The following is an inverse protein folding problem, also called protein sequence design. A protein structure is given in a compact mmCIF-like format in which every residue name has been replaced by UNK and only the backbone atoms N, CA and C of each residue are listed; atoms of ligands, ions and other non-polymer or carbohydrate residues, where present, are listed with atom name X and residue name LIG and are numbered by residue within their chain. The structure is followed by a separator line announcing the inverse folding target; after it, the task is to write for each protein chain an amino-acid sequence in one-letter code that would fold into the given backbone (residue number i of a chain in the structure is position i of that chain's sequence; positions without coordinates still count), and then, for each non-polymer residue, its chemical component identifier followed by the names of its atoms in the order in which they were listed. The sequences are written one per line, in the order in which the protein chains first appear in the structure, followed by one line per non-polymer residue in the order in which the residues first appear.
data_IF_614355488564
#
_entry.id   IF_614355488564
#
_cell.length_a   1.000
_cell.length_b   1.000
_cell.length_c   1.000
_cell.angle_alpha   90.00
_cell.angle_beta   90.00
_cell.angle_gamma   90.00
#
_symmetry.space_group_name_H-M   'P 1'
#
loop_
_entity.id
_entity.type
_entity.pdbx_description
1 polymer ?
#
# COMPACT_ATOMS: atom_id res chain seq x y z
N UNK A 1 64.57 -12.44 60.22
CA UNK A 1 62.84 -12.45 60.21
C UNK A 1 61.88 -11.63 60.17
N UNK A 2 61.95 -10.44 60.68
CA UNK A 2 60.52 -9.30 60.93
C UNK A 2 60.73 -8.77 59.65
N UNK A 3 62.10 -8.52 58.73
CA UNK A 3 61.69 -8.04 57.80
C UNK A 3 60.87 -8.71 56.41
N UNK A 4 61.05 -10.48 56.45
CA UNK A 4 59.80 -10.97 55.48
C UNK A 4 58.53 -11.01 55.80
N UNK A 5 58.34 -10.63 56.93
CA UNK A 5 56.78 -10.69 56.96
C UNK A 5 55.98 -9.65 56.93
N UNK A 6 57.08 -8.34 57.13
CA UNK A 6 56.13 -7.13 56.49
C UNK A 6 56.19 -7.06 55.13
N UNK A 7 56.77 -7.79 54.25
CA UNK A 7 57.06 -7.63 53.13
C UNK A 7 55.92 -8.42 52.46
N UNK A 8 55.66 -9.51 53.09
CA UNK A 8 54.84 -10.66 52.94
C UNK A 8 53.02 -10.11 53.56
N UNK A 9 53.02 -9.04 54.38
CA UNK A 9 51.86 -8.38 54.58
C UNK A 9 51.28 -7.05 53.40
N UNK A 10 52.14 -6.48 53.13
CA UNK A 10 52.41 -5.48 52.10
C UNK A 10 51.59 -5.77 50.68
N UNK A 11 52.20 -7.25 50.38
CA UNK A 11 51.54 -7.83 48.94
C UNK A 11 50.69 -8.53 48.83
N UNK A 12 50.35 -9.04 50.20
CA UNK A 12 49.16 -9.37 50.40
C UNK A 12 47.99 -7.67 50.65
N UNK A 13 47.65 -6.86 50.98
CA UNK A 13 47.29 -5.46 50.92
C UNK A 13 47.28 -5.15 49.67
N UNK A 14 48.09 -5.10 49.13
CA UNK A 14 48.11 -5.02 47.61
C UNK A 14 47.53 -5.85 46.57
N UNK A 15 47.05 -6.89 47.17
CA UNK A 15 46.43 -7.84 46.29
C UNK A 15 45.08 -7.98 46.26
N UNK A 16 44.73 -7.81 47.76
CA UNK A 16 43.47 -7.17 48.48
C UNK A 16 42.77 -6.61 47.61
N UNK A 17 43.52 -5.21 47.66
CA UNK A 17 43.03 -3.41 47.47
C UNK A 17 42.43 -4.18 45.79
N UNK A 18 43.90 -4.65 44.86
CA UNK A 18 43.53 -4.80 43.78
C UNK A 18 42.44 -5.46 43.42
N UNK A 19 42.02 -6.55 44.00
CA UNK A 19 40.82 -7.38 43.51
C UNK A 19 39.71 -6.45 44.11
N UNK A 20 39.56 -5.97 44.65
CA UNK A 20 38.72 -4.92 45.28
C UNK A 20 38.22 -4.01 43.78
N UNK A 21 39.34 -2.92 43.83
CA UNK A 21 39.45 -2.44 42.51
C UNK A 21 38.94 -2.94 41.18
N UNK A 22 39.05 -4.13 41.11
CA UNK A 22 38.80 -4.84 40.01
C UNK A 22 37.06 -5.66 40.43
N UNK A 23 36.78 -5.73 41.48
CA UNK A 23 35.37 -5.94 41.50
C UNK A 23 34.28 -4.43 41.11
N UNK A 24 34.86 -3.48 41.88
CA UNK A 24 34.37 -2.24 41.46
C UNK A 24 33.86 -2.28 39.95
N UNK A 25 35.70 -1.93 39.54
CA UNK A 25 35.48 -1.77 38.11
C UNK A 25 34.22 -3.09 36.96
N UNK A 26 34.46 -4.00 37.48
CA UNK A 26 33.51 -5.10 36.77
C UNK A 26 31.81 -4.71 37.13
N UNK A 27 31.22 -4.49 38.80
CA UNK A 27 30.00 -4.03 38.26
C UNK A 27 29.86 -2.81 37.79
N UNK A 28 30.44 -1.75 37.91
CA UNK A 28 30.29 -0.67 37.17
C UNK A 28 30.65 -0.59 35.81
N UNK A 29 31.07 -1.83 35.13
CA UNK A 29 30.85 -1.94 33.69
C UNK A 29 29.52 -2.23 33.43
N UNK A 30 29.51 -3.75 33.99
CA UNK A 30 28.11 -4.46 34.07
C UNK A 30 26.68 -3.05 34.14
N UNK A 31 26.93 -2.58 35.39
CA UNK A 31 26.05 -1.25 35.06
C UNK A 31 26.01 -0.37 34.41
N UNK A 32 26.96 -0.15 33.58
CA UNK A 32 26.86 0.78 32.47
C UNK A 32 26.71 -0.14 31.19
N UNK A 33 26.83 -0.98 31.40
CA UNK A 33 26.18 -1.76 29.90
C UNK A 33 24.52 -2.42 29.73
N UNK A 34 24.20 -2.64 30.87
CA UNK A 34 22.88 -3.11 31.71
C UNK A 34 21.97 -1.49 30.91
N UNK A 35 22.24 -0.10 31.61
CA UNK A 35 22.08 0.83 31.61
C UNK A 35 21.93 1.28 29.79
N UNK A 36 23.13 1.16 29.29
CA UNK A 36 22.98 1.42 27.45
C UNK A 36 22.05 0.16 26.96
N UNK A 37 22.01 -0.95 27.20
CA UNK A 37 21.20 -1.91 27.02
C UNK A 37 19.66 -1.60 26.82
N UNK A 38 19.18 -1.06 28.02
CA UNK A 38 17.92 -0.88 28.71
C UNK A 38 17.91 0.31 27.65
N UNK A 39 18.24 1.31 27.56
CA UNK A 39 18.30 2.87 26.51
C UNK A 39 17.62 1.70 25.25
N UNK A 40 18.58 1.42 24.50
CA UNK A 40 18.49 0.67 23.30
C UNK A 40 17.10 0.41 23.51
N UNK A 41 16.78 -0.83 24.18
CA UNK A 41 15.20 -1.00 24.46
C UNK A 41 13.96 -0.58 24.44
N UNK A 42 14.43 0.40 25.16
CA UNK A 42 13.36 2.07 25.40
C UNK A 42 13.28 2.26 24.00
N UNK A 43 14.66 3.35 22.79
CA UNK A 43 14.32 3.23 22.17
C UNK A 43 13.46 2.57 20.72
N UNK A 44 13.80 1.19 21.03
CA UNK A 44 12.88 0.56 20.28
C UNK A 44 11.72 0.48 19.85
N UNK A 45 11.32 -0.03 21.38
CA UNK A 45 10.10 0.26 22.02
C UNK A 45 9.44 1.65 21.41
N UNK A 46 9.65 2.79 21.74
CA UNK A 46 9.53 3.64 20.79
C UNK A 46 9.30 3.92 19.99
N UNK A 47 10.06 3.34 19.07
CA UNK A 47 9.86 3.71 17.34
C UNK A 47 8.94 2.42 16.67
N UNK A 48 8.36 1.08 17.85
CA UNK A 48 8.04 0.40 16.96
C UNK A 48 6.12 0.83 17.39
N UNK A 49 5.93 1.88 18.55
CA UNK A 49 5.11 2.46 19.04
C UNK A 49 4.56 3.66 18.05
N UNK A 50 5.59 4.63 17.76
CA UNK A 50 5.37 5.05 16.57
C UNK A 50 5.07 4.68 15.13
N UNK A 51 5.92 3.57 14.63
CA UNK A 51 5.27 3.11 13.79
C UNK A 51 3.67 2.45 13.77
N UNK A 52 3.68 1.97 15.03
CA UNK A 52 2.39 1.06 14.76
C UNK A 52 1.02 2.25 15.02
N UNK A 53 1.38 2.71 15.42
CA UNK A 53 0.29 4.44 15.04
C UNK A 53 0.47 5.19 13.75
N UNK A 54 1.90 5.15 13.06
CA UNK A 54 1.78 5.58 11.97
C UNK A 54 0.74 4.68 10.96
N UNK A 55 0.68 3.38 11.03
CA UNK A 55 0.41 2.22 10.28
C UNK A 55 -1.21 2.15 10.36
N UNK A 56 -1.56 2.82 11.96
CA UNK A 56 -3.03 2.58 11.88
C UNK A 56 -3.59 3.75 11.20
N UNK A 57 -2.83 4.84 11.56
CA UNK A 57 -3.22 6.47 10.83
C UNK A 57 -3.71 6.22 9.35
N UNK A 58 -2.37 5.77 8.74
CA UNK A 58 -2.92 5.36 7.42
C UNK A 58 -3.65 4.31 6.97
N UNK A 59 -4.11 3.43 7.76
CA UNK A 59 -5.27 2.44 7.66
C UNK A 59 -6.45 3.28 7.66
N UNK A 60 -6.72 3.69 8.92
CA UNK A 60 -7.88 5.09 8.70
C UNK A 60 -8.17 5.93 7.38
N UNK A 61 -6.80 6.44 7.13
CA UNK A 61 -7.00 7.07 6.07
C UNK A 61 -7.46 6.67 4.75
N UNK A 62 -6.81 5.56 4.31
CA UNK A 62 -7.10 4.73 3.49
C UNK A 62 -8.55 4.42 3.85
N UNK A 63 -9.02 3.81 4.64
CA UNK A 63 -10.56 3.53 4.68
C UNK A 63 -11.37 4.77 4.47
N UNK A 64 -11.40 6.05 5.10
CA UNK A 64 -11.55 7.45 5.14
C UNK A 64 -12.00 7.58 3.35
N UNK A 65 -10.83 7.44 2.92
CA UNK A 65 -10.68 8.46 1.44
C UNK A 65 -11.57 6.82 0.61
N UNK A 66 -11.14 5.51 0.90
CA UNK A 66 -12.48 4.51 0.13
C UNK A 66 -14.26 5.33 0.59
N UNK A 67 -14.40 4.92 1.88
CA UNK A 67 -15.62 5.54 2.37
C UNK A 67 -16.52 6.59 1.32
N UNK A 68 -15.26 8.10 1.20
CA UNK A 68 -15.66 8.86 0.63
C UNK A 68 -16.43 8.55 -1.04
N UNK A 69 -14.77 8.13 -1.18
CA UNK A 69 -14.87 7.34 -2.91
C UNK A 69 -16.45 7.15 -3.18
N UNK A 70 -16.59 5.50 -2.42
CA UNK A 70 -17.89 4.99 -2.49
C UNK A 70 -19.40 5.93 -2.00
N UNK A 71 -19.20 7.44 -1.02
CA UNK A 71 -20.26 7.99 -1.09
C UNK A 71 -20.87 8.75 -2.30
N UNK A 72 -19.14 9.49 -3.18
CA UNK A 72 -19.33 10.03 -4.03
C UNK A 72 -19.98 9.28 -5.30
N UNK A 73 -19.38 7.93 -5.79
CA UNK A 73 -19.82 7.00 -6.84
C UNK A 73 -21.44 6.61 -5.99
N UNK A 74 -22.23 6.75 -5.36
CA UNK A 74 -23.36 6.43 -5.28
C UNK A 74 -24.31 7.19 -5.19
N UNK A 75 -23.52 8.92 -4.72
CA UNK A 75 -24.43 10.23 -4.90
C UNK A 75 -24.87 10.45 -6.19
N UNK A 76 -23.35 10.61 -6.99
CA UNK A 76 -23.23 10.79 -8.54
C UNK A 76 -23.51 10.52 -9.48
N UNK A 77 -23.84 8.71 -9.29
CA UNK A 77 -23.77 7.69 -10.39
C UNK A 77 -25.78 7.16 -9.83
N UNK A 78 -25.04 6.49 -9.27
CA UNK A 78 -26.99 5.35 -8.55
C UNK A 78 -27.74 6.83 -8.04
N UNK A 79 -27.65 7.34 -7.89
CA UNK A 79 -28.48 8.52 -7.06
C UNK A 79 -29.11 9.35 -8.30
N UNK A 80 -27.99 9.63 -8.78
CA UNK A 80 -28.93 10.62 -9.91
C UNK A 80 -29.25 9.86 -11.02
N UNK A 81 -28.97 8.67 -11.46
CA UNK A 81 -30.24 7.60 -12.26
C UNK A 81 -31.49 6.96 -12.07
N UNK A 82 -31.30 6.78 -10.44
CA UNK A 82 -32.23 6.50 -9.82
C UNK A 82 -33.55 7.80 -9.67
N UNK A 83 -32.91 8.82 -9.54
CA UNK A 83 -33.75 10.00 -9.65
C UNK A 83 -34.59 10.23 -10.76
N UNK A 84 -33.71 10.13 -11.96
CA UNK A 84 -34.12 10.00 -13.31
C UNK A 84 -35.24 9.02 -13.44
N UNK A 85 -35.15 7.67 -12.96
CA UNK A 85 -36.16 7.06 -13.30
C UNK A 85 -37.62 7.18 -12.55
N UNK A 86 -37.54 7.73 -11.51
CA UNK A 86 -38.52 8.36 -10.57
C UNK A 86 -39.31 9.23 -11.05
N UNK A 87 -38.39 10.39 -11.57
CA UNK A 87 -38.85 11.00 -12.76
C UNK A 87 -39.68 10.27 -13.91
N UNK A 88 -39.14 9.73 -14.75
CA UNK A 88 -39.53 8.69 -15.57
C UNK A 88 -40.97 8.28 -15.15
N UNK A 89 -40.81 7.60 -14.34
CA UNK A 89 -41.96 7.12 -14.20
C UNK A 89 -43.37 7.91 -13.45
N UNK A 90 -42.84 8.81 -12.71
CA UNK A 90 -43.84 9.64 -12.26
C UNK A 90 -44.80 10.23 -12.71
N UNK A 91 -43.94 10.47 -14.29
CA UNK A 91 -44.46 11.34 -15.62
C UNK A 91 -45.27 10.64 -16.23
N UNK A 92 -45.23 9.14 -16.01
CA UNK A 92 -45.74 8.12 -16.95
C UNK A 92 -47.29 8.52 -17.33
N UNK A 93 -48.12 8.71 -15.97
CA UNK A 93 -49.49 8.63 -15.73
C UNK A 93 -50.10 9.12 -16.39
N UNK A 94 -50.09 10.27 -17.22
CA UNK A 94 -50.82 10.88 -18.33
C UNK A 94 -50.69 10.84 -19.88
N UNK A 95 -50.02 9.75 -20.00
CA UNK A 95 -49.12 9.69 -21.66
C UNK A 95 -49.95 8.51 -22.56
N UNK A 96 -49.63 8.65 -23.61
CA UNK A 96 -50.12 7.73 -24.90
C UNK A 96 -49.49 6.21 -23.88
N UNK A 97 -50.68 4.99 -24.27
CA UNK A 97 -50.09 3.92 -23.72
C UNK A 97 -48.68 3.89 -24.55
N UNK A 98 -48.40 4.33 -25.86
CA UNK A 98 -47.35 3.67 -26.38
C UNK A 98 -45.66 4.42 -25.98
N UNK A 99 -46.21 5.48 -25.38
CA UNK A 99 -45.10 6.43 -24.63
C UNK A 99 -44.69 6.01 -23.53
N UNK A 100 -45.75 5.85 -22.86
CA UNK A 100 -46.02 5.30 -20.99
C UNK A 100 -44.95 3.97 -20.99
N UNK A 101 -45.39 2.99 -22.18
CA UNK A 101 -44.76 1.57 -22.45
C UNK A 101 -43.32 2.09 -22.56
N UNK A 102 -42.58 3.11 -23.49
CA UNK A 102 -40.96 3.52 -23.99
C UNK A 102 -40.97 3.72 -22.47
N UNK A 103 -40.97 5.00 -21.60
CA UNK A 103 -40.55 5.17 -20.23
C UNK A 103 -40.55 4.24 -19.06
N UNK A 104 -41.53 3.27 -19.52
CA UNK A 104 -41.06 2.26 -18.17
C UNK A 104 -40.22 0.88 -18.99
N UNK A 105 -39.68 0.70 -20.19
CA UNK A 105 -39.08 -0.21 -20.45
C UNK A 105 -37.16 0.79 -20.35
N UNK A 106 -37.71 2.10 -20.62
CA UNK A 106 -36.25 2.81 -19.97
C UNK A 106 -35.52 2.81 -19.01
N UNK A 107 -36.69 2.77 -17.91
CA UNK A 107 -36.58 2.97 -16.64
C UNK A 107 -36.07 1.40 -16.28
N UNK A 108 -36.80 0.43 -16.89
CA UNK A 108 -36.54 -1.15 -16.87
C UNK A 108 -34.78 -1.31 -16.60
N UNK A 109 -34.34 -0.86 -18.19
CA UNK A 109 -33.08 -0.53 -18.52
C UNK A 109 -31.91 -0.19 -17.30
N UNK A 110 -32.48 0.85 -17.42
CA UNK A 110 -31.76 1.67 -16.49
C UNK A 110 -31.47 1.26 -15.09
N UNK A 111 -32.73 0.67 -14.48
CA UNK A 111 -32.44 -0.03 -13.11
C UNK A 111 -31.40 -1.35 -13.00
N UNK A 112 -31.33 -1.82 -14.32
CA UNK A 112 -30.70 -3.44 -14.44
C UNK A 112 -29.14 -2.91 -14.53
N UNK A 113 -29.03 -1.59 -15.12
CA UNK A 113 -27.17 -0.84 -14.99
C UNK A 113 -27.21 -0.59 -13.23
N UNK A 114 -27.73 0.14 -13.08
CA UNK A 114 -27.75 0.35 -11.57
C UNK A 114 -27.18 -0.95 -10.63
N UNK A 115 -27.92 -1.62 -10.97
CA UNK A 115 -28.15 -3.03 -9.96
C UNK A 115 -26.54 -3.35 -10.39
N UNK A 116 -26.27 -3.78 -11.70
CA UNK A 116 -25.30 -3.97 -12.08
C UNK A 116 -23.96 -3.30 -11.33
N UNK A 117 -24.09 -1.86 -11.71
CA UNK A 117 -23.03 -1.01 -10.89
C UNK A 117 -22.77 -1.17 -9.01
N UNK A 118 -23.93 -1.10 -8.51
CA UNK A 118 -23.72 -1.59 -7.50
C UNK A 118 -22.95 -2.63 -6.87
N UNK A 119 -23.56 -4.02 -8.11
CA UNK A 119 -22.62 -4.96 -7.26
C UNK A 119 -21.35 -4.76 -7.82
N UNK A 120 -20.94 -4.39 -8.58
CA UNK A 120 -19.67 -4.02 -8.93
C UNK A 120 -18.63 -3.16 -8.30
N UNK A 121 -19.36 -2.20 -7.91
CA UNK A 121 -18.95 -1.51 -6.41
C UNK A 121 -18.63 -2.41 -5.19
N UNK A 122 -19.84 -3.26 -5.19
CA UNK A 122 -19.92 -4.02 -3.65
C UNK A 122 -18.63 -4.82 -4.18
N UNK A 123 -18.46 -5.38 -4.95
CA UNK A 123 -17.66 -5.99 -5.82
C UNK A 123 -15.90 -5.46 -5.59
N UNK A 124 -15.57 -4.79 -5.63
CA UNK A 124 -14.44 -3.84 -5.79
C UNK A 124 -13.89 -2.85 -4.05
N UNK A 125 -14.70 -3.33 -3.27
CA UNK A 125 -15.13 -2.79 -1.97
C UNK A 125 -14.66 -4.26 -1.18
N UNK A 126 -14.45 -5.13 -1.91
CA UNK A 126 -14.22 -6.61 -1.23
C UNK A 126 -12.96 -6.84 -1.48
N UNK A 127 -11.97 -6.55 -0.05
CA UNK A 127 -10.89 -6.91 0.45
C UNK A 127 -10.77 -8.60 0.64
N UNK A 128 -11.62 -9.28 0.37
CA UNK A 128 -12.23 -10.61 0.13
C UNK A 128 -11.67 -11.45 -1.36
N UNK A 129 -11.38 -10.54 -1.71
CA UNK A 129 -11.40 -11.01 -3.87
C UNK A 129 -9.49 -11.34 -3.59
N UNK A 130 -9.17 -10.26 -3.33
CA UNK A 130 -7.79 -10.49 -3.44
C UNK A 130 -7.20 -11.94 -2.27
N UNK A 131 -7.74 -11.37 -1.52
CA UNK A 131 -7.03 -13.10 -0.48
C UNK A 131 -7.64 -14.45 -0.73
N UNK A 132 -8.80 -13.95 -1.43
CA UNK A 132 -9.33 -15.60 -2.51
C UNK A 132 -9.11 -15.54 -3.33
N UNK A 133 -8.37 -14.81 -4.19
CA UNK A 133 -8.23 -14.72 -5.55
C UNK A 133 -7.11 -14.59 -6.30
N UNK A 134 -6.11 -14.44 -5.10
CA UNK A 134 -4.46 -13.11 -5.53
C UNK A 134 -4.75 -11.46 -6.49
N UNK A 135 -3.37 -10.95 -6.43
CA UNK A 135 -3.58 -9.97 -6.93
C UNK A 135 -3.79 -9.84 -8.70
N UNK A 136 -2.98 -11.17 -9.27
CA UNK A 136 -3.31 -11.26 -10.51
C UNK A 136 -4.53 -11.21 -11.35
N UNK A 137 -5.13 -12.02 -10.03
CA UNK A 137 -7.05 -12.50 -11.17
C UNK A 137 -7.57 -10.55 -10.26
N UNK A 138 -7.19 -10.43 -9.31
CA UNK A 138 -8.20 -8.71 -9.23
C UNK A 138 -7.48 -8.10 -10.17
N UNK A 139 -6.66 -8.06 -10.33
CA UNK A 139 -5.68 -6.73 -11.92
C UNK A 139 -6.25 -7.08 -13.02
N UNK A 140 -6.87 -8.66 -13.67
CA UNK A 140 -7.15 -8.58 -14.56
C UNK A 140 -8.89 -8.12 -14.82
N UNK A 141 -9.67 -8.91 -13.39
CA UNK A 141 -11.01 -8.49 -13.48
C UNK A 141 -10.99 -6.90 -13.23
N UNK A 142 -10.56 -6.14 -12.94
CA UNK A 142 -10.28 -4.64 -12.99
C UNK A 142 -9.62 -3.76 -14.47
N UNK A 143 -9.09 -4.74 -15.09
CA UNK A 143 -8.70 -4.60 -16.41
C UNK A 143 -10.11 -4.87 -17.30
N UNK A 144 -10.34 -6.04 -17.40
CA UNK A 144 -11.63 -6.61 -17.99
C UNK A 144 -12.71 -5.48 -17.98
N UNK A 145 -13.26 -4.73 -16.95
CA UNK A 145 -14.17 -3.79 -16.67
C UNK A 145 -13.97 -2.55 -17.07
N UNK A 146 -12.64 -2.17 -17.29
CA UNK A 146 -12.31 -0.79 -18.06
C UNK A 146 -12.40 -1.04 -19.70
N UNK A 147 -11.57 -2.41 -20.08
CA UNK A 147 -11.74 -2.44 -21.44
C UNK A 147 -13.32 -2.60 -21.70
N UNK A 148 -14.36 -2.96 -21.24
CA UNK A 148 -14.94 -3.59 -21.54
C UNK A 148 -16.04 -1.87 -21.61
N UNK A 149 -15.85 -0.75 -20.73
CA UNK A 149 -16.04 -0.11 -20.75
C UNK A 149 -16.10 1.04 -22.11
N UNK A 150 -14.97 0.45 -22.50
CA UNK A 150 -14.00 1.25 -24.07
C UNK A 150 -13.50 3.21 -23.54
N UNK A 151 -13.54 3.39 -22.48
CA UNK A 151 -12.81 4.30 -22.10
C UNK A 151 -11.64 4.22 -22.25
N UNK A 152 -10.32 3.50 -22.37
CA UNK A 152 -9.10 3.22 -22.10
C UNK A 152 -9.00 1.82 -22.63
N UNK A 153 -7.43 1.72 -23.19
CA UNK A 153 -7.39 0.03 -23.68
C UNK A 153 -6.12 -0.34 -23.14
N UNK A 154 -6.53 -1.25 -22.15
CA UNK A 154 -5.50 -2.36 -21.36
C UNK A 154 -5.21 -3.06 -21.24
N UNK A 155 -3.53 -3.38 -22.23
CA UNK A 155 -2.36 -4.49 -22.25
C UNK A 155 -2.16 -5.14 -20.76
N UNK A 156 -2.19 -6.47 -20.45
CA UNK A 156 -1.91 -6.89 -19.72
C UNK A 156 -0.59 -8.38 -20.05
N UNK A 157 0.51 -8.21 -19.52
CA UNK A 157 1.70 -8.93 -20.27
C UNK A 157 2.24 -9.83 -18.22
N UNK A 158 2.38 -10.76 -18.57
CA UNK A 158 2.58 -11.61 -17.24
C UNK A 158 4.02 -12.62 -17.89
N UNK A 159 4.94 -12.54 -16.85
CA UNK A 159 5.88 -13.49 -17.47
C UNK A 159 6.58 -14.08 -15.82
N UNK A 160 6.80 -15.54 -16.08
CA UNK A 160 6.90 -16.31 -14.94
C UNK A 160 5.55 -17.03 -14.52
N UNK A 161 5.95 -17.94 -13.18
CA UNK A 161 4.90 -18.46 -12.71
C UNK A 161 4.40 -17.90 -11.80
N UNK A 162 2.67 -17.47 -11.79
CA UNK A 162 2.47 -16.67 -11.05
C UNK A 162 2.46 -17.54 -8.93
N UNK A 163 2.80 -16.69 -8.25
CA UNK A 163 3.08 -17.03 -6.80
C UNK A 163 2.23 -16.29 -5.70
N UNK A 164 2.03 -16.29 -4.42
CA UNK A 164 1.33 -15.78 -3.99
C UNK A 164 2.98 -14.96 -3.28
N UNK A 165 2.32 -13.68 -3.11
CA UNK A 165 3.49 -12.51 -2.21
C UNK A 165 3.02 -12.40 -0.84
N UNK A 166 1.72 -13.19 -0.56
CA UNK A 166 1.19 -12.57 0.96
C UNK A 166 0.23 -11.44 0.64
N UNK A 167 -0.82 -11.64 1.82
CA UNK A 167 -1.88 -11.28 1.46
C UNK A 167 -1.85 -9.55 2.26
N UNK A 168 -1.13 -9.07 2.71
CA UNK A 168 -0.77 -7.81 3.13
C UNK A 168 0.48 -7.15 1.75
N UNK A 169 1.19 -7.82 1.42
CA UNK A 169 2.01 -7.16 0.13
C UNK A 169 1.04 -7.26 -1.67
N UNK A 170 0.17 -8.17 -1.73
CA UNK A 170 -0.73 -8.01 -2.71
C UNK A 170 -2.07 -7.03 -2.43
N UNK A 171 -2.54 -6.69 -1.47
CA UNK A 171 -2.85 -5.93 -1.54
C UNK A 171 -2.72 -4.54 -1.44
N UNK A 172 -1.78 -3.91 -1.20
CA UNK A 172 -0.49 -2.94 -1.28
C UNK A 172 -0.55 -2.71 -2.51
N UNK A 173 0.13 -3.71 -3.42
CA UNK A 173 0.42 -3.91 -4.95
C UNK A 173 -0.90 -3.17 -5.23
N UNK A 174 -1.93 -4.27 -5.28
CA UNK A 174 -3.26 -3.63 -6.04
C UNK A 174 -4.06 -2.43 -5.36
N UNK A 175 -3.38 -1.17 -4.73
CA UNK A 175 -3.95 -0.57 -4.41
C UNK A 175 -3.22 0.77 -4.93
N UNK A 176 -1.85 0.27 -4.72
CA UNK A 176 -0.85 1.59 -6.14
C UNK A 176 -1.18 0.81 -7.69
N UNK A 177 -1.57 0.15 -8.17
CA UNK A 177 -2.22 -0.40 -9.19
C UNK A 177 -3.79 0.39 -9.62
N UNK A 178 -4.70 0.32 -8.69
CA UNK A 178 -5.91 1.44 -8.54
C UNK A 178 -5.32 2.62 -8.65
N UNK A 179 -4.41 3.54 -7.92
CA UNK A 179 -4.24 4.51 -8.04
C UNK A 179 -3.36 4.79 -9.09
N UNK A 180 -2.73 4.12 -9.52
CA UNK A 180 -2.24 3.96 -11.12
C UNK A 180 -2.78 4.30 -12.35
N UNK A 181 -3.75 3.28 -12.14
CA UNK A 181 -4.87 3.51 -13.43
C UNK A 181 -5.66 4.24 -13.39
N UNK A 182 -6.41 5.00 -11.93
CA UNK A 182 -7.28 6.30 -11.62
C UNK A 182 -6.60 7.35 -12.05
N UNK A 183 -5.09 7.76 -11.83
CA UNK A 183 -4.33 9.16 -12.28
C UNK A 183 -4.18 8.55 -13.79
N UNK A 184 -3.88 7.92 -14.51
CA UNK A 184 -4.44 7.58 -16.07
C UNK A 184 -5.16 7.91 -16.84
N UNK A 185 -6.57 7.22 -16.05
CA UNK A 185 -7.92 8.01 -16.82
C UNK A 185 -8.15 9.69 -15.96
N UNK A 186 -7.67 10.26 -15.08
CA UNK A 186 -8.42 11.08 -14.64
C UNK A 186 -7.23 12.55 -15.25
N UNK A 187 -6.26 12.31 -15.71
CA UNK A 187 -5.07 13.27 -15.75
C UNK A 187 -4.56 12.78 -17.14
N UNK A 188 -4.04 11.42 -17.10
CA UNK A 188 -2.91 11.12 -18.75
C UNK A 188 -3.53 11.54 -20.16
N UNK A 189 -4.93 11.56 -19.96
CA UNK A 189 -5.40 11.60 -21.48
C UNK A 189 -4.56 10.08 -22.30
N UNK A 190 -4.52 9.46 -21.68
CA UNK A 190 -4.24 8.07 -22.25
C UNK A 190 -5.63 7.72 -23.16
N UNK A 191 -4.69 6.87 -23.83
CA UNK A 191 -5.37 5.75 -25.23
C UNK A 191 -5.06 4.36 -24.66
N UNK A 192 -3.77 4.40 -24.13
CA UNK A 192 -3.59 3.17 -23.73
C UNK A 192 -2.41 2.67 -22.81
N UNK A 193 -3.18 1.92 -22.00
CA UNK A 193 -2.06 1.56 -20.13
C UNK A 193 -1.52 0.32 -20.52
N UNK A 194 -0.26 0.08 -20.29
CA UNK A 194 -0.09 -0.97 -20.31
C UNK A 194 0.71 -1.68 -18.72
N UNK A 195 0.52 -2.97 -18.09
CA UNK A 195 0.59 -3.60 -16.83
C UNK A 195 1.26 -4.99 -17.20
N UNK A 196 2.67 -4.63 -16.74
CA UNK A 196 3.53 -5.59 -16.89
C UNK A 196 3.58 -6.83 -15.54
N UNK A 197 3.27 -7.72 -15.36
CA UNK A 197 3.85 -8.73 -13.84
C UNK A 197 5.01 -9.52 -14.54
N UNK A 198 6.21 -9.25 -13.49
CA UNK A 198 7.50 -10.29 -13.65
C UNK A 198 7.20 -11.57 -12.12
N UNK A 199 7.14 -12.65 -12.58
CA UNK A 199 7.13 -13.18 -11.35
C UNK A 199 8.53 -14.05 -11.35
N UNK A 200 9.65 -13.85 -10.41
CA UNK A 200 11.18 -14.85 -11.00
C UNK A 200 11.17 -14.89 -9.13
N UNK A 201 12.19 -15.87 -8.89
CA UNK A 201 12.05 -16.54 -7.23
C UNK A 201 13.12 -15.58 -6.94
N UNK A 202 13.71 -14.53 -6.89
CA UNK A 202 14.24 -13.29 -6.19
C UNK A 202 13.37 -12.04 -6.68
N UNK A 203 12.46 -12.09 -7.56
CA UNK A 203 12.46 -10.73 -7.78
C UNK A 203 10.77 -10.26 -8.33
N UNK A 204 9.97 -10.15 -7.84
CA UNK A 204 8.14 -9.81 -8.15
C UNK A 204 8.67 -7.83 -9.07
N UNK A 205 8.05 -8.30 -9.98
CA UNK A 205 8.03 -6.72 -10.69
C UNK A 205 6.67 -6.47 -10.93
N UNK A 206 5.77 -5.33 -10.43
CA UNK A 206 4.97 -4.50 -11.53
C UNK A 206 5.44 -3.56 -11.65
N UNK A 207 4.59 -3.49 -13.46
CA UNK A 207 4.87 -2.13 -13.64
C UNK A 207 3.72 -1.85 -14.79
N UNK A 208 3.40 -0.29 -14.54
CA UNK A 208 1.95 0.34 -15.33
C UNK A 208 2.49 1.44 -15.95
N UNK A 209 2.05 1.34 -17.51
CA UNK A 209 3.08 2.32 -18.36
C UNK A 209 1.44 2.55 -19.16
N UNK A 210 1.61 4.65 -19.06
CA UNK A 210 0.77 4.66 -20.04
C UNK A 210 1.61 5.72 -21.27
N UNK A 211 0.59 6.19 -21.91
CA UNK A 211 0.77 6.82 -22.96
C UNK A 211 0.29 7.92 -23.48
N UNK A 212 -0.14 8.70 -21.94
CA UNK A 212 -0.48 10.29 -22.17
C UNK A 212 0.36 11.35 -22.09
N UNK A 213 0.36 12.34 -21.09
CA UNK A 213 0.40 13.67 -21.61
C UNK A 213 1.86 13.90 -20.87
N UNK A 214 1.89 12.97 -19.77
CA UNK A 214 3.26 12.95 -18.65
C UNK A 214 3.27 14.19 -17.96
N UNK A 215 3.99 14.01 -17.24
CA UNK A 215 4.27 15.73 -16.27
C UNK A 215 5.60 15.59 -16.08
N UNK A 216 6.20 16.61 -15.34
CA UNK A 216 7.05 17.44 -14.93
C UNK A 216 7.55 17.07 -13.57
N UNK A 217 8.49 16.92 -12.94
CA UNK A 217 8.61 16.94 -11.52
C UNK A 217 7.96 17.53 -10.43
N UNK A 218 8.90 18.88 -11.15
CA UNK A 218 7.87 20.48 -10.45
C UNK A 218 6.27 20.25 -10.15
N UNK A 219 5.72 20.08 -11.06
CA UNK A 219 4.00 19.59 -11.85
C UNK A 219 3.44 18.47 -10.45
N UNK A 220 4.95 17.67 -10.26
CA UNK A 220 4.31 16.67 -9.39
C UNK A 220 3.96 16.51 -7.92
N UNK A 221 5.26 17.40 -7.00
CA UNK A 221 4.58 18.11 -6.19
C UNK A 221 3.85 19.04 -6.25
N UNK A 222 3.24 20.14 -6.54
CA UNK A 222 2.59 20.90 -6.46
C UNK A 222 0.71 20.45 -7.17
N UNK A 223 0.68 19.76 -7.81
CA UNK A 223 -1.08 19.27 -8.15
C UNK A 223 -0.93 17.85 -8.23
N UNK A 224 -0.26 17.17 -7.78
CA UNK A 224 -0.96 15.38 -7.28
C UNK A 224 0.06 15.03 -6.40
N UNK A 225 0.44 15.92 -5.33
CA UNK A 225 0.72 15.90 -4.15
C UNK A 225 0.65 14.67 -3.51
N UNK A 226 -1.07 14.06 -3.30
CA UNK A 226 -0.74 13.15 -2.37
C UNK A 226 -0.91 11.93 -2.88
N UNK A 227 -1.39 11.85 -3.91
CA UNK A 227 -1.95 10.35 -4.89
C UNK A 227 -0.43 9.56 -4.78
N UNK A 228 1.03 10.48 -5.45
CA UNK A 228 2.34 9.80 -5.78
C UNK A 228 2.69 9.33 -4.59
N UNK A 229 2.67 10.12 -3.27
CA UNK A 229 3.89 10.45 -2.20
C UNK A 229 2.88 9.06 -1.70
N UNK A 230 1.39 8.79 -1.61
CA UNK A 230 1.11 7.66 -0.65
C UNK A 230 1.31 6.28 -1.55
N UNK A 231 1.41 6.49 -2.82
CA UNK A 231 2.19 5.13 -3.40
C UNK A 231 3.52 5.00 -3.20
N UNK A 232 4.62 5.93 -2.85
CA UNK A 232 5.58 5.70 -2.45
C UNK A 232 5.87 5.20 -1.10
N UNK A 233 4.80 5.29 -0.21
CA UNK A 233 4.99 5.20 1.49
C UNK A 233 4.05 3.59 1.33
N UNK A 234 3.06 3.50 0.98
CA UNK A 234 2.77 2.20 0.87
C UNK A 234 3.74 0.94 0.27
N UNK A 235 4.29 1.59 -0.88
CA UNK A 235 5.85 0.44 -0.99
C UNK A 235 6.42 0.17 -0.31
N UNK A 236 6.95 1.58 0.73
CA UNK A 236 7.98 1.15 1.32
C UNK A 236 7.55 0.59 2.72
N UNK A 237 6.32 0.49 3.23
CA UNK A 237 5.29 -0.25 4.10
C UNK A 237 5.46 -2.17 3.67
N UNK A 238 5.75 -2.29 2.65
CA UNK A 238 6.13 -3.64 2.29
C UNK A 238 7.29 -4.18 1.52
N UNK A 239 7.84 -3.43 2.15
CA UNK A 239 9.59 -3.31 1.52
C UNK A 239 9.58 -3.22 -0.25
N UNK A 240 8.89 -2.63 -0.86
CA UNK A 240 9.23 -2.65 -1.53
C UNK A 240 10.38 -1.23 -2.79
N UNK A 241 10.66 -1.17 -3.36
CA UNK A 241 11.00 -0.05 -4.28
C UNK A 241 10.03 0.75 -5.24
N UNK A 242 9.79 1.94 -5.10
CA UNK A 242 8.59 2.65 -5.71
C UNK A 242 10.00 3.39 -6.91
N UNK A 243 9.65 3.60 -8.33
CA UNK A 243 9.90 4.41 -8.81
C UNK A 243 9.19 5.06 -10.20
N UNK A 244 8.76 5.82 -10.19
CA UNK A 244 8.15 6.38 -11.09
C UNK A 244 8.89 7.46 -11.75
N UNK A 245 9.06 7.39 -12.96
CA UNK A 245 8.88 7.82 -14.73
C UNK A 245 8.37 8.66 -15.35
N UNK A 246 8.28 10.13 -15.61
CA UNK A 246 7.31 10.92 -16.62
C UNK A 246 7.97 11.64 -17.06
N UNK A 247 7.73 11.96 -18.43
CA UNK A 247 8.19 12.47 -19.11
C UNK A 247 6.87 13.68 -20.06
N UNK A 248 6.71 15.09 -20.25
CA UNK A 248 5.80 15.38 -20.72
C UNK A 248 5.92 15.15 -22.17
N UNK A 249 4.60 15.06 -22.73
CA UNK A 249 4.25 14.06 -23.51
C UNK A 249 4.67 12.86 -24.11
N UNK A 250 5.20 12.35 -23.35
CA UNK A 250 5.55 10.74 -23.27
C UNK A 250 5.00 9.76 -21.96
N UNK A 251 4.07 10.17 -21.67
CA UNK A 251 3.72 9.44 -21.06
C UNK A 251 3.76 9.48 -19.43
N UNK A 252 3.56 7.89 -18.50
CA UNK A 252 4.37 8.55 -17.02
C UNK A 252 4.08 6.64 -17.43
N UNK A 253 5.25 5.89 -16.28
CA UNK A 253 5.73 4.93 -16.09
C UNK A 253 5.89 4.82 -14.33
N UNK A 254 5.26 3.88 -13.78
CA UNK A 254 5.13 3.77 -12.55
C UNK A 254 6.28 2.14 -12.27
N UNK A 255 7.12 1.71 -11.68
CA UNK A 255 7.47 0.47 -11.33
C UNK A 255 7.71 0.35 -10.03
N UNK A 256 7.23 -0.96 -9.38
CA UNK A 256 7.37 -1.49 -8.09
C UNK A 256 8.12 -2.83 -8.15
N UNK A 257 9.40 -3.18 -7.28
CA UNK A 257 10.21 -3.92 -7.19
C UNK A 257 10.02 -4.42 -5.78
N UNK A 258 9.58 -6.19 -5.70
CA UNK A 258 9.79 -6.60 -4.66
C UNK A 258 10.67 -7.58 -4.48
N UNK A 259 11.44 -8.30 -3.54
CA UNK A 259 12.68 -9.63 -2.74
C UNK A 259 11.35 -10.10 -1.93
N UNK A 260 10.41 -11.23 -3.06
CA UNK A 260 9.52 -12.15 -2.26
C UNK A 260 10.38 -12.97 -1.20
N UNK A 261 11.76 -12.61 -1.49
CA UNK A 261 11.98 -13.84 0.08
C UNK A 261 12.67 -12.82 1.20
N UNK A 262 12.62 -11.61 0.85
CA UNK A 262 12.74 -10.42 1.83
C UNK A 262 11.86 -10.76 2.70
N UNK A 263 12.07 -10.77 4.51
CA UNK A 263 10.45 -10.50 5.17
C UNK A 263 10.22 -9.68 5.31
N UNK A 264 9.06 -9.53 5.31
CA UNK A 264 8.65 -7.87 5.80
C UNK A 264 8.78 -7.96 7.27
N UNK A 265 9.09 -6.39 7.44
CA UNK A 265 9.53 -5.94 9.08
C UNK A 265 8.35 -5.59 9.62
N UNK A 266 7.35 -7.49 9.96
CA UNK A 266 6.80 -6.90 11.00
C UNK A 266 7.44 -7.53 11.69
N UNK A 267 7.39 -6.76 13.36
CA UNK A 267 8.19 -6.74 14.40
C UNK A 267 9.71 -6.75 14.15
N UNK A 268 10.36 -5.58 14.29
CA UNK A 268 11.54 -5.37 15.43
C UNK A 268 12.24 -6.58 15.42
N UNK A 269 12.68 -7.40 14.24
CA UNK A 269 14.24 -8.48 14.58
C UNK A 269 14.94 -7.68 13.38
N UNK A 270 16.33 -7.21 13.87
CA UNK A 270 17.23 -7.07 13.26
C UNK A 270 17.99 -8.41 13.26
N UNK A 271 18.00 -9.67 12.40
CA UNK A 271 19.02 -9.73 12.49
C UNK A 271 20.18 -9.76 13.41
N UNK A 272 21.01 -10.05 14.43
CA UNK A 272 22.22 -9.86 14.15
C UNK A 272 22.88 -10.58 13.32
N UNK A 273 23.80 -10.21 12.12
CA UNK A 273 24.82 -10.93 11.50
C UNK A 273 25.86 -10.46 12.38
N UNK A 274 26.14 -11.78 13.42
CA UNK A 274 27.65 -12.15 13.77
C UNK A 274 28.46 -11.55 12.79
N UNK A 275 29.65 -11.23 12.94
CA UNK A 275 30.78 -11.16 12.04
C UNK A 275 32.08 -10.11 13.51
#
# INVERSE_FOLDING_TARGET
MFQADDEVIIIVIAGTIMLLLLGIFIISFLFFYQNKHNLHIAEQEQLKAAYSQEMLTTRLEVQEQTLHHISQELHDNIGQVLSFIKLNLGTAGGLEEKVKQKKIDESRDLLSQVIADLRSLAKSLSFQQIVEHGLLKAINTEVDRINKSGLLTIDTQVSGEPYSLGEQRELVLFRIFQEGLNNTLKYAHARKLSIRLIYAPELFNLTIADDGVGFSADTAKNQHGSGLKNMESRATLIGAAFKLDSIPGSGSTINVQIDPNKELIADGQYSHSAG
#
